data_IF_841067683643
#
_entry.id   IF_841067683643
#
_cell.length_a   1.000
_cell.length_b   1.000
_cell.length_c   1.000
_cell.angle_alpha   90.00
_cell.angle_beta   90.00
_cell.angle_gamma   90.00
#
_symmetry.space_group_name_H-M   'P 1'
#
loop_
_entity.id
_entity.type
_entity.pdbx_description
1 polymer ?
#
# COMPACT_ATOMS: atom_id res chain seq x y z
N UNK A 1 -0.53 15.53 21.15
CA UNK A 1 0.32 15.01 19.93
C UNK A 1 -0.58 15.31 18.98
N UNK A 2 0.44 16.12 18.24
CA UNK A 2 0.18 16.84 17.32
C UNK A 2 0.55 15.18 15.55
N UNK A 3 -0.50 14.62 15.06
CA UNK A 3 -0.82 14.01 14.45
C UNK A 3 0.13 14.41 12.85
N UNK A 4 1.39 13.89 12.64
CA UNK A 4 2.03 14.20 11.30
C UNK A 4 1.05 13.36 9.94
N UNK A 5 0.53 13.72 9.99
CA UNK A 5 -0.06 12.95 8.87
C UNK A 5 0.57 13.63 7.16
N UNK A 6 0.67 12.51 7.01
CA UNK A 6 1.58 12.26 5.37
C UNK A 6 1.09 13.62 4.74
N UNK A 7 1.23 14.07 3.74
CA UNK A 7 1.23 15.05 2.41
C UNK A 7 -0.26 14.39 1.97
N UNK A 8 -0.53 13.34 1.96
CA UNK A 8 -1.48 12.39 0.83
C UNK A 8 -2.88 12.62 1.70
N UNK A 9 -2.57 12.07 2.97
CA UNK A 9 -3.54 12.33 4.16
C UNK A 9 -3.94 13.29 4.36
N UNK A 10 -3.27 14.47 4.62
CA UNK A 10 -3.44 16.14 4.64
C UNK A 10 -4.53 16.65 3.87
N UNK A 11 -4.08 16.44 2.51
CA UNK A 11 -5.35 17.06 1.70
C UNK A 11 -6.52 16.74 1.87
N UNK A 12 -6.98 15.76 2.33
CA UNK A 12 -8.38 15.77 3.25
C UNK A 12 -8.37 15.78 4.33
N UNK A 13 -8.57 16.59 5.35
CA UNK A 13 -8.35 16.86 6.68
C UNK A 13 -9.69 16.91 7.10
N UNK A 14 -10.31 17.28 6.52
CA UNK A 14 -11.52 18.02 6.42
C UNK A 14 -12.68 16.63 6.83
N UNK A 15 -12.64 15.27 6.44
CA UNK A 15 -13.19 14.24 5.92
C UNK A 15 -12.75 13.33 7.20
N UNK A 16 -13.49 13.10 7.71
CA UNK A 16 -13.47 12.07 9.00
C UNK A 16 -13.00 10.37 8.78
N UNK A 17 -13.00 9.83 7.98
CA UNK A 17 -12.18 9.05 6.91
C UNK A 17 -11.20 9.44 7.07
N UNK A 18 -10.47 10.03 6.39
CA UNK A 18 -8.81 10.72 6.09
C UNK A 18 -8.22 10.50 7.94
N UNK A 19 -8.89 11.32 8.23
CA UNK A 19 -8.15 11.88 10.20
C UNK A 19 -8.27 10.38 10.55
N UNK A 20 -9.06 9.52 10.61
CA UNK A 20 -9.18 8.20 10.87
C UNK A 20 -7.46 7.07 10.03
N UNK A 21 -7.74 7.19 8.87
CA UNK A 21 -6.98 6.51 8.35
C UNK A 21 -5.31 7.28 8.55
N UNK A 22 -5.08 8.36 9.53
CA UNK A 22 -4.22 9.22 10.01
C UNK A 22 -3.88 8.70 11.24
N UNK A 23 -5.02 8.87 11.89
CA UNK A 23 -4.63 7.55 13.49
C UNK A 23 -4.11 6.40 13.03
N UNK A 24 -4.86 5.52 12.31
CA UNK A 24 -4.34 4.13 12.07
C UNK A 24 -2.80 4.27 11.98
N UNK A 25 -2.59 4.67 11.11
CA UNK A 25 -0.88 4.96 10.09
C UNK A 25 -0.05 5.37 11.37
N UNK A 26 -0.54 6.21 12.48
CA UNK A 26 0.78 6.34 13.76
C UNK A 26 0.29 5.44 14.27
N UNK A 27 -0.59 5.37 14.81
CA UNK A 27 -0.50 3.70 16.17
C UNK A 27 0.43 2.78 15.10
N UNK A 28 0.01 2.28 13.30
CA UNK A 28 1.31 1.65 13.47
C UNK A 28 2.14 1.56 13.22
N UNK A 29 2.57 2.98 12.98
CA UNK A 29 3.97 3.68 13.71
C UNK A 29 4.80 2.94 14.78
N UNK A 30 4.39 3.79 15.75
CA UNK A 30 4.33 3.43 17.11
C UNK A 30 4.68 2.29 17.53
N UNK A 31 3.87 1.03 17.09
CA UNK A 31 4.07 -0.02 17.20
C UNK A 31 5.35 -0.60 16.63
N UNK A 32 5.76 -0.71 15.64
CA UNK A 32 6.18 -0.71 14.58
C UNK A 32 7.63 -0.03 15.39
N UNK A 33 7.68 1.07 15.54
CA UNK A 33 9.08 1.59 16.61
C UNK A 33 9.08 1.03 17.85
N UNK A 34 8.08 0.89 18.55
CA UNK A 34 8.76 0.16 19.92
C UNK A 34 8.91 -1.46 19.66
N UNK A 35 8.88 -1.85 18.39
CA UNK A 35 9.12 -3.45 18.18
C UNK A 35 8.12 -4.42 18.15
N UNK A 36 7.25 -3.85 18.52
CA UNK A 36 5.92 -4.85 19.13
C UNK A 36 5.07 -5.51 17.23
N UNK A 37 5.75 -5.17 16.26
CA UNK A 37 5.43 -5.54 15.28
C UNK A 37 6.59 -5.82 14.70
N UNK A 38 6.61 -7.33 14.29
CA UNK A 38 7.23 -7.89 13.33
C UNK A 38 7.28 -7.76 11.64
N UNK A 39 8.27 -7.51 11.38
CA UNK A 39 8.17 -6.99 9.40
C UNK A 39 7.42 -7.17 8.62
N UNK A 40 6.91 -8.40 8.96
CA UNK A 40 5.57 -9.53 7.96
C UNK A 40 4.69 -8.57 8.15
N UNK A 41 4.10 -8.66 9.27
CA UNK A 41 2.81 -8.44 10.09
C UNK A 41 3.10 -6.91 9.72
N UNK A 42 3.89 -6.01 9.89
CA UNK A 42 4.23 -4.46 9.89
C UNK A 42 3.42 -4.19 8.45
N UNK A 43 4.25 -5.25 7.31
CA UNK A 43 4.16 -4.89 5.86
C UNK A 43 2.61 -5.43 5.31
N UNK A 44 2.33 -6.25 5.76
CA UNK A 44 0.65 -6.89 5.48
C UNK A 44 -0.52 -5.85 6.28
N UNK A 45 -0.43 -4.82 7.69
CA UNK A 45 -1.07 -3.92 7.77
C UNK A 45 -0.72 -2.48 7.01
N UNK A 46 0.23 -2.04 6.69
CA UNK A 46 0.41 -1.06 5.27
C UNK A 46 0.07 -1.18 4.54
N UNK A 47 -0.13 -2.19 3.66
CA UNK A 47 -1.09 -2.67 2.48
C UNK A 47 -2.30 -2.76 2.90
N UNK A 48 -2.56 -3.39 3.97
CA UNK A 48 -4.32 -2.75 3.90
C UNK A 48 -4.55 -1.59 4.18
N UNK A 49 -3.75 -0.82 4.95
CA UNK A 49 -3.99 1.10 5.12
C UNK A 49 -4.40 1.70 3.77
N UNK A 50 -2.74 1.03 2.74
CA UNK A 50 -2.73 1.77 1.42
C UNK A 50 -4.28 1.27 0.62
N UNK A 51 -4.83 -0.07 0.64
CA UNK A 51 -6.08 -0.17 0.08
C UNK A 51 -6.81 0.99 0.40
N UNK A 52 -6.58 1.11 1.95
CA UNK A 52 -8.21 1.95 2.34
C UNK A 52 -8.04 3.47 2.11
N UNK A 53 -6.62 4.03 1.52
CA UNK A 53 -6.56 5.25 1.48
C UNK A 53 -7.13 5.76 0.13
N UNK A 54 -6.31 4.85 -0.86
CA UNK A 54 -6.66 4.60 -2.05
C UNK A 54 -8.05 4.76 -2.51
N UNK A 55 -8.91 3.68 -1.86
CA UNK A 55 -10.51 3.60 -1.52
C UNK A 55 -10.92 4.63 -1.31
N UNK A 56 -10.31 5.44 -0.40
CA UNK A 56 -10.91 6.54 0.15
C UNK A 56 -10.71 7.76 -0.65
N UNK A 57 -9.81 7.58 -1.41
CA UNK A 57 -9.56 8.76 -2.88
C UNK A 57 -10.40 9.02 -3.86
N UNK A 58 -10.53 7.54 -4.32
CA UNK A 58 -11.76 7.26 -5.19
C UNK A 58 -12.82 8.05 -5.06
N UNK A 59 -13.46 7.91 -3.77
CA UNK A 59 -14.45 8.62 -3.66
C UNK A 59 -14.59 10.16 -3.57
N UNK A 60 -13.34 10.57 -3.16
CA UNK A 60 -13.46 12.19 -3.30
C UNK A 60 -12.62 13.17 -4.19
N UNK A 61 -11.73 12.35 -4.79
CA UNK A 61 -10.57 12.63 -5.90
C UNK A 61 -10.94 12.68 -7.11
N UNK A 62 -11.15 14.16 -8.29
CA UNK A 62 -11.11 13.29 -9.35
C UNK A 62 -10.48 12.80 -10.54
N UNK A 63 -10.87 12.13 -11.28
CA UNK A 63 -10.13 10.89 -12.28
C UNK A 63 -8.62 10.72 -12.77
N UNK A 64 -8.74 12.34 -12.69
CA UNK A 64 -7.16 12.62 -13.30
C UNK A 64 -6.07 12.83 -12.31
N UNK A 65 -6.33 13.03 -11.34
CA UNK A 65 -5.67 13.32 -9.56
C UNK A 65 -5.40 11.16 -9.35
N UNK A 66 -6.69 10.74 -10.06
CA UNK A 66 -6.46 9.57 -9.48
C UNK A 66 -5.31 8.43 -10.16
N UNK A 67 -5.76 8.75 -10.94
CA UNK A 67 -4.38 9.47 -12.21
C UNK A 67 -2.81 9.41 -11.73
N UNK A 68 -2.53 9.79 -10.89
CA UNK A 68 -1.15 10.35 -10.81
C UNK A 68 -0.60 9.72 -9.30
N UNK A 69 -1.53 9.47 -8.36
CA UNK A 69 -1.50 8.28 -7.77
C UNK A 69 -1.01 7.13 -7.89
N UNK A 70 0.48 6.54 -7.54
CA UNK A 70 0.83 5.35 -8.21
C UNK A 70 1.96 4.91 -6.87
N UNK A 71 1.99 5.27 -6.05
CA UNK A 71 3.18 5.13 -4.94
C UNK A 71 2.25 5.24 -3.22
N UNK A 72 1.21 4.82 -3.49
CA UNK A 72 0.47 5.47 -1.68
C UNK A 72 1.36 4.41 -0.60
N UNK A 73 1.48 3.39 -1.10
CA UNK A 73 2.07 1.92 -0.63
C UNK A 73 3.96 2.60 -0.23
N UNK A 74 4.62 3.38 -0.78
CA UNK A 74 6.08 3.67 -0.61
C UNK A 74 5.92 5.22 -0.19
N UNK A 75 4.69 6.13 -0.57
CA UNK A 75 4.81 7.52 0.23
C UNK A 75 4.31 6.96 1.85
N UNK A 76 3.39 6.06 2.14
CA UNK A 76 3.09 5.61 2.82
C UNK A 76 4.50 4.90 4.31
N UNK A 77 4.44 4.08 3.48
CA UNK A 77 6.17 3.29 4.03
C UNK A 77 7.04 4.50 4.27
N UNK A 78 7.24 5.72 3.61
CA UNK A 78 8.71 6.07 3.81
C UNK A 78 8.02 7.34 5.28
N UNK A 79 7.22 7.32 5.59
CA UNK A 79 6.64 8.04 6.82
C UNK A 79 6.31 7.12 8.44
N UNK A 80 6.56 5.90 7.87
CA UNK A 80 6.56 4.66 9.17
C UNK A 80 7.42 3.74 9.21
N UNK A 81 8.14 4.05 8.51
CA UNK A 81 9.71 3.37 8.31
C UNK A 81 10.77 4.37 9.69
N UNK A 82 11.74 2.99 10.35
CA UNK A 82 12.62 3.73 11.10
C UNK A 82 14.08 2.99 10.82
N UNK A 83 14.65 3.63 11.40
CA UNK A 83 16.01 2.65 11.94
C UNK A 83 15.97 1.04 11.55
N UNK A 84 15.01 0.73 12.17
CA UNK A 84 14.77 -0.75 12.66
C UNK A 84 14.07 -1.59 11.49
N UNK A 85 13.87 -0.77 10.65
CA UNK A 85 13.13 -1.14 9.33
C UNK A 85 13.84 -1.67 8.59
N UNK A 86 14.00 -3.22 8.13
CA UNK A 86 14.87 -3.81 7.26
C UNK A 86 14.94 -3.14 5.68
N UNK A 87 16.07 -3.08 5.18
CA UNK A 87 15.96 -2.58 3.81
C UNK A 87 14.84 -3.23 3.17
N UNK A 88 14.97 -4.70 2.93
CA UNK A 88 14.27 -5.86 2.37
C UNK A 88 13.01 -4.62 1.99
N UNK A 89 11.77 -4.44 3.16
CA UNK A 89 10.97 -3.89 3.21
C UNK A 89 10.41 -3.02 2.49
N UNK A 90 11.56 -1.74 2.64
CA UNK A 90 11.27 -1.05 1.21
C UNK A 90 11.48 -1.71 0.31
N UNK A 91 12.29 -2.59 -0.44
CA UNK A 91 12.22 -2.91 -1.75
C UNK A 91 11.15 -3.96 -2.08
N UNK A 92 10.42 -4.56 -0.87
CA UNK A 92 9.18 -4.98 -2.16
C UNK A 92 8.13 -4.19 -1.57
N UNK A 93 7.83 -3.11 -1.04
CA UNK A 93 6.94 -1.79 -1.43
C UNK A 93 7.57 -1.59 -2.36
N UNK A 94 8.42 -1.23 -2.74
CA UNK A 94 8.97 -0.21 -4.04
C UNK A 94 8.70 -1.70 -5.25
N UNK A 95 8.84 -2.23 -5.15
CA UNK A 95 8.12 -3.70 -6.23
C UNK A 95 6.65 -3.92 -6.68
N UNK A 96 5.99 -3.76 -5.32
CA UNK A 96 4.85 -4.01 -5.81
C UNK A 96 4.39 -2.58 -6.42
N UNK A 97 4.06 -1.56 -5.59
CA UNK A 97 4.00 -0.13 -6.65
C UNK A 97 4.43 -0.36 -7.99
N UNK A 98 5.21 -0.88 -8.17
CA UNK A 98 6.00 -0.86 -9.79
C UNK A 98 5.09 -1.91 -10.77
N UNK A 99 4.79 -3.07 -9.80
CA UNK A 99 3.68 -3.44 -10.56
C UNK A 99 1.83 -2.68 -11.00
N UNK A 100 1.70 -1.85 -9.62
CA UNK A 100 0.79 -0.83 -9.94
C UNK A 100 1.06 0.20 -11.25
N UNK A 101 2.34 0.84 -11.31
CA UNK A 101 2.57 1.68 -12.64
C UNK A 101 2.43 1.06 -14.10
N UNK A 102 2.78 -0.52 -14.06
CA UNK A 102 2.55 -1.52 -15.39
C UNK A 102 1.34 -1.82 -15.75
N UNK A 103 0.27 -2.00 -14.70
CA UNK A 103 -1.05 -2.19 -15.03
C UNK A 103 -1.94 -1.64 -14.75
N UNK A 104 -1.68 -0.37 -15.38
CA UNK A 104 -3.07 1.02 -15.56
C UNK A 104 -3.28 0.68 -16.86
N UNK A 105 -3.36 -0.08 -17.64
CA UNK A 105 -3.64 -0.23 -18.98
C UNK A 105 -5.12 -0.52 -18.51
N UNK A 106 -6.08 -0.21 -19.72
CA UNK A 106 -7.62 -0.40 -19.16
C UNK A 106 -7.79 -1.95 -19.19
N UNK A 107 -8.36 -2.36 -18.14
CA UNK A 107 -9.44 -3.52 -18.66
C UNK A 107 -8.67 -4.64 -17.58
N UNK A 108 -7.90 -5.09 -17.17
CA UNK A 108 -7.20 -6.03 -16.98
C UNK A 108 -8.20 -6.77 -15.96
N UNK A 109 -8.76 -6.02 -14.90
CA UNK A 109 -9.69 -6.34 -14.34
C UNK A 109 -10.71 -7.03 -14.77
N UNK A 110 -11.37 -7.20 -15.98
CA UNK A 110 -12.19 -7.36 -16.56
C UNK A 110 -12.34 -8.76 -17.27
N UNK A 111 -10.91 -9.29 -17.78
CA UNK A 111 -10.22 -10.44 -17.91
C UNK A 111 -9.58 -11.32 -17.03
N UNK A 112 -9.90 -12.52 -17.28
CA UNK A 112 -9.78 -13.91 -16.37
C UNK A 112 -7.62 -13.64 -16.68
N UNK A 113 -7.66 -13.31 -17.94
CA UNK A 113 -5.91 -13.57 -18.30
C UNK A 113 -5.57 -12.01 -17.81
N UNK A 114 -5.90 -11.09 -17.84
CA UNK A 114 -5.41 -9.53 -17.22
C UNK A 114 -5.04 -9.83 -15.56
N UNK A 115 -6.15 -10.27 -15.16
CA UNK A 115 -5.76 -10.64 -13.61
C UNK A 115 -4.99 -12.15 -13.52
N UNK A 116 -4.62 -12.81 -14.07
CA UNK A 116 -3.59 -13.93 -13.88
C UNK A 116 -2.35 -13.27 -14.14
N UNK A 117 -2.16 -12.32 -15.26
CA UNK A 117 -0.83 -12.04 -15.42
C UNK A 117 -0.53 -10.88 -14.29
N UNK A 118 -1.13 -10.52 -13.27
CA UNK A 118 -1.44 -9.59 -11.96
C UNK A 118 -0.71 -10.31 -10.80
N UNK A 119 -1.73 -11.53 -10.93
CA UNK A 119 -1.10 -12.18 -10.32
C UNK A 119 0.31 -13.36 -9.87
N UNK A 120 1.00 -13.61 -11.69
CA UNK A 120 1.77 -14.28 -11.85
C UNK A 120 2.98 -13.35 -12.05
N UNK A 121 2.90 -11.51 -11.65
CA UNK A 121 4.08 -11.01 -11.79
C UNK A 121 4.24 -10.29 -10.01
N UNK A 122 3.16 -10.19 -9.44
CA UNK A 122 3.17 -10.02 -7.71
C UNK A 122 4.12 -11.92 -7.45
N UNK A 123 3.33 -12.79 -7.61
CA UNK A 123 3.89 -14.18 -7.24
C UNK A 123 5.66 -13.81 -7.70
N UNK A 124 6.22 -13.63 -8.53
CA UNK A 124 7.39 -13.24 -9.06
C UNK A 124 8.04 -12.69 -8.26
N UNK A 125 7.28 -11.40 -7.81
CA UNK A 125 8.50 -10.50 -6.68
C UNK A 125 7.82 -10.74 -5.08
N UNK A 126 7.07 -11.80 -4.91
CA UNK A 126 6.63 -12.41 -3.22
C UNK A 126 7.75 -13.41 -3.05
N UNK A 127 7.06 -14.14 -3.41
CA UNK A 127 7.56 -15.70 -3.31
C UNK A 127 8.66 -15.70 -4.19
N UNK A 128 9.49 -15.55 -5.58
CA UNK A 128 10.36 -15.90 -5.67
C UNK A 128 11.90 -15.01 -5.78
N UNK A 129 11.22 -13.67 -6.13
CA UNK A 129 12.71 -12.37 -5.75
C UNK A 129 12.93 -12.18 -4.07
N UNK A 130 12.12 -12.22 -3.37
CA UNK A 130 11.94 -12.11 -1.56
C UNK A 130 11.60 -13.80 -1.37
N UNK A 131 11.26 -14.71 -1.87
CA UNK A 131 11.04 -16.13 -0.78
C UNK A 131 9.87 -16.14 0.40
N UNK A 132 9.40 -14.98 0.04
CA UNK A 132 8.25 -14.40 1.24
C UNK A 132 7.05 -15.80 0.83
N UNK A 133 7.20 -16.85 1.72
CA UNK A 133 6.01 -17.49 1.21
C UNK A 133 4.50 -17.62 1.94
N UNK A 134 4.09 -16.48 2.37
CA UNK A 134 3.04 -16.00 2.81
C UNK A 134 1.32 -15.50 1.95
N UNK A 135 0.65 -16.64 2.20
CA UNK A 135 -0.64 -16.60 1.45
C UNK A 135 -1.32 -14.77 1.40
N UNK A 136 -1.80 -14.50 2.89
CA UNK A 136 -1.93 -13.04 3.41
C UNK A 136 -1.46 -11.95 2.86
N UNK A 137 -0.25 -12.21 3.29
CA UNK A 137 0.91 -11.09 2.20
C UNK A 137 0.58 -10.55 0.64
N UNK A 138 0.15 -11.70 0.25
CA UNK A 138 0.04 -11.71 -1.15
C UNK A 138 -1.45 -11.43 -1.89
N UNK A 139 -2.44 -11.40 -0.49
CA UNK A 139 -3.96 -11.61 -0.93
C UNK A 139 -3.93 -10.05 -0.60
N UNK A 140 -3.42 -9.06 0.29
CA UNK A 140 -3.04 -7.99 0.66
C UNK A 140 -2.83 -7.21 -0.19
N UNK A 141 -1.50 -7.62 -1.04
CA UNK A 141 -0.52 -7.01 -1.96
C UNK A 141 -1.68 -6.98 -3.12
N UNK A 142 -2.11 -7.82 -3.86
CA UNK A 142 -3.18 -8.37 -4.72
C UNK A 142 -4.63 -7.14 -4.38
N UNK A 143 -5.26 -7.69 -3.30
CA UNK A 143 -6.32 -6.43 -3.09
C UNK A 143 -6.12 -4.98 -3.04
N UNK A 144 -4.65 -4.48 -2.76
CA UNK A 144 -3.94 -2.99 -2.78
C UNK A 144 -3.49 -2.56 -4.47
N UNK A 145 -3.12 -3.73 -5.39
CA UNK A 145 -3.12 -3.55 -6.89
C UNK A 145 -4.58 -3.34 -7.32
N UNK A 146 -5.64 -4.12 -6.38
CA UNK A 146 -6.96 -4.00 -7.31
C UNK A 146 -7.61 -2.48 -7.13
N UNK A 147 -6.73 -1.73 -6.46
CA UNK A 147 -7.29 -0.56 -6.24
C UNK A 147 -6.56 0.66 -6.98
N UNK A 148 -6.37 0.16 -8.48
CA UNK A 148 -5.79 1.31 -9.13
C UNK A 148 -6.62 1.00 -10.35
N UNK A 149 -7.64 0.37 -10.14
CA UNK A 149 -8.61 0.10 -11.45
C UNK A 149 -10.01 0.21 -11.14
#
# INVERSE_FOLDING_TARGET
>A
IEIKLIARLRKHLEKPEFVALGERLEKLKERHEKGLLHSLDFLKELLTLASEVVQAEKRVDPLDEQAKAKAALTELFSEVKNVSTPVVVGRVVNDIDEIVRLVRFPGWQTTKSGEREIQKALRKVIYVKYQVKDQDLFDKAFVYIRQYY
#
